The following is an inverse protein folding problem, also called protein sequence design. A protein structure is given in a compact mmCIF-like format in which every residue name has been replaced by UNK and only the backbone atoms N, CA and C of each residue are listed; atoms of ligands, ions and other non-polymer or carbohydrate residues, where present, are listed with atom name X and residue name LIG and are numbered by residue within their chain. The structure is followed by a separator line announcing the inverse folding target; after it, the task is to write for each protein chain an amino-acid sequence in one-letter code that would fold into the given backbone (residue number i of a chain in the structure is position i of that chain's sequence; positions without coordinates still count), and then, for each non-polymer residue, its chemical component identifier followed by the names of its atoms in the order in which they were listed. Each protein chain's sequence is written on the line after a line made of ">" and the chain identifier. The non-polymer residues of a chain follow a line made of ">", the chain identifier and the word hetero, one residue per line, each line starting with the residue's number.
data_IF_695493917292
#
_entry.id   IF_695493917292
#
_cell.length_a   1.000
_cell.length_b   1.000
_cell.length_c   1.000
_cell.angle_alpha   90.00
_cell.angle_beta   90.00
_cell.angle_gamma   90.00
#
_symmetry.space_group_name_H-M   'P 1'
#
loop_
_entity.id
_entity.type
_entity.pdbx_description
1 polymer ?
#
# COMPACT_ATOMS: atom_id res chain seq x y z
N UNK A 1 3.78 17.45 14.50
CA UNK A 1 3.64 16.36 14.43
C UNK A 1 1.89 16.13 14.21
N UNK A 2 1.03 15.65 12.88
CA UNK A 2 -0.54 15.42 13.09
C UNK A 2 -0.73 14.15 14.14
N UNK A 3 -1.81 14.15 15.02
CA UNK A 3 -2.07 12.93 15.49
C UNK A 3 -2.49 11.97 15.19
N UNK A 4 -1.55 10.95 15.45
CA UNK A 4 -2.13 9.14 14.52
C UNK A 4 -3.15 8.59 14.98
N UNK A 5 -3.88 8.08 13.93
CA UNK A 5 -5.20 7.63 14.17
C UNK A 5 -4.53 6.21 14.11
N UNK A 6 -5.05 5.56 15.29
CA UNK A 6 -4.64 3.89 15.24
C UNK A 6 -5.41 3.26 14.46
N UNK A 7 -6.56 3.64 14.36
CA UNK A 7 -7.84 3.04 13.03
C UNK A 7 -7.26 3.46 11.98
N UNK A 8 -6.44 3.96 11.61
CA UNK A 8 -6.31 3.73 10.02
C UNK A 8 -4.87 2.38 9.83
N UNK A 9 -4.08 3.43 11.20
CA UNK A 9 -2.69 2.11 11.45
C UNK A 9 -3.18 0.37 11.80
N UNK A 10 -4.74 0.40 12.34
CA UNK A 10 -5.36 -1.36 12.00
C UNK A 10 -5.68 -1.39 11.01
N UNK A 11 -6.23 -0.30 9.86
CA UNK A 11 -6.47 -0.77 8.40
C UNK A 11 -6.01 -1.37 7.28
N UNK A 12 -4.03 -0.45 8.00
CA UNK A 12 -3.24 -0.62 7.04
C UNK A 12 -2.64 -2.06 7.19
N UNK A 13 -2.58 -2.04 8.67
CA UNK A 13 -2.11 -3.72 8.88
C UNK A 13 -3.03 -4.69 8.54
N UNK A 14 -4.09 -4.90 8.45
CA UNK A 14 -4.83 -5.45 7.65
C UNK A 14 -4.53 -5.86 5.87
N UNK A 15 -5.00 -4.83 5.55
CA UNK A 15 -4.45 -4.30 4.01
C UNK A 15 -3.04 -4.79 3.56
N UNK A 16 -2.31 -4.56 4.98
CA UNK A 16 -0.70 -5.09 4.34
C UNK A 16 -0.54 -6.58 4.34
N UNK A 17 -1.13 -7.12 5.62
CA UNK A 17 -1.12 -8.77 5.73
C UNK A 17 -1.96 -9.35 4.43
N UNK A 18 -3.06 -9.09 4.16
CA UNK A 18 -3.48 -9.41 2.99
C UNK A 18 -3.12 -9.45 1.74
N UNK A 19 -2.09 -8.02 1.64
CA UNK A 19 -1.31 -8.22 0.46
C UNK A 19 -0.14 -8.83 0.68
N UNK A 20 0.63 -9.65 1.33
CA UNK A 20 1.80 -10.47 1.34
C UNK A 20 1.29 -11.58 1.31
N UNK A 21 -0.22 -12.28 1.66
CA UNK A 21 -1.15 -13.28 1.40
C UNK A 21 -1.11 -13.45 0.44
N UNK A 22 -2.04 -12.65 -0.67
CA UNK A 22 -1.59 -13.18 -1.67
C UNK A 22 -0.62 -12.89 -2.86
N UNK A 23 0.47 -12.14 -2.00
CA UNK A 23 1.63 -12.38 -2.89
C UNK A 23 2.16 -13.59 -2.98
N UNK A 24 1.57 -14.75 -2.18
CA UNK A 24 2.08 -16.33 -2.21
C UNK A 24 1.38 -16.58 -3.16
N UNK A 25 2.03 -17.18 -4.37
CA UNK A 25 2.01 -17.53 -5.59
C UNK A 25 0.80 -18.78 -5.87
N UNK A 26 1.24 -20.03 -4.53
CA UNK A 26 0.64 -21.21 -4.41
C UNK A 26 -1.43 -20.60 -3.82
N UNK A 27 -1.15 -19.68 -2.76
CA UNK A 27 -2.69 -18.96 -2.21
C UNK A 27 -3.36 -18.58 -3.42
N UNK A 28 -2.47 -17.60 -4.21
CA UNK A 28 -3.33 -16.78 -5.50
C UNK A 28 -3.97 -17.70 -6.26
N UNK A 29 -3.06 -19.00 -6.79
CA UNK A 29 -3.73 -19.62 -7.70
C UNK A 29 -4.64 -20.34 -7.14
N UNK A 30 -4.48 -21.20 -5.89
CA UNK A 30 -5.66 -21.91 -5.29
C UNK A 30 -6.87 -20.59 -4.68
N UNK A 31 -6.89 -19.16 -4.54
CA UNK A 31 -8.18 -18.97 -4.71
C UNK A 31 -7.99 -17.62 -5.19
N UNK A 32 -8.19 -17.71 -6.80
CA UNK A 32 -8.01 -16.54 -7.51
C UNK A 32 -9.70 -15.67 -7.23
N UNK A 33 -10.45 -16.05 -6.88
CA UNK A 33 -11.69 -15.11 -6.81
C UNK A 33 -11.71 -14.22 -4.54
N UNK A 34 -10.76 -15.47 -4.36
CA UNK A 34 -10.52 -13.95 -3.07
C UNK A 34 -9.38 -13.16 -3.11
N UNK A 35 -8.62 -13.55 -3.78
CA UNK A 35 -7.72 -12.65 -4.31
C UNK A 35 -8.52 -11.30 -5.40
N UNK A 36 -9.34 -11.72 -6.25
CA UNK A 36 -9.91 -10.86 -6.82
C UNK A 36 -10.63 -9.79 -5.82
N UNK A 37 -11.28 -10.28 -4.77
CA UNK A 37 -12.00 -9.23 -4.03
C UNK A 37 -10.98 -8.66 -2.83
N UNK A 38 -9.68 -9.26 -2.56
CA UNK A 38 -9.58 -8.12 -1.48
C UNK A 38 -8.49 -7.18 -2.50
N UNK A 39 -7.79 -7.53 -3.66
CA UNK A 39 -7.37 -6.48 -4.49
C UNK A 39 -8.64 -5.62 -4.79
N UNK A 40 -9.92 -5.34 -4.99
CA UNK A 40 -10.42 -4.69 -5.07
C UNK A 40 -10.48 -3.19 -3.82
N UNK A 41 -9.81 -3.69 -2.60
CA UNK A 41 -9.99 -2.65 -1.90
C UNK A 41 -8.63 -2.76 -1.61
N UNK A 42 -7.73 -3.59 -0.83
CA UNK A 42 -6.57 -3.53 -0.03
C UNK A 42 -5.26 -2.16 -0.71
N UNK A 43 -5.50 -1.62 -2.21
CA UNK A 43 -4.40 -0.83 -2.24
C UNK A 43 -5.05 0.45 -2.90
N UNK A 44 -6.64 0.22 -3.15
CA UNK A 44 -7.01 2.23 -3.33
C UNK A 44 -7.48 2.19 -1.53
N UNK A 45 -7.58 1.09 -0.78
CA UNK A 45 -7.35 1.98 1.04
C UNK A 45 -5.92 2.51 1.09
N UNK A 46 -5.08 2.35 1.03
CA UNK A 46 -3.45 2.82 0.90
C UNK A 46 -3.69 4.23 0.03
N UNK A 47 -3.65 4.20 -1.34
CA UNK A 47 -3.71 5.24 -1.76
C UNK A 47 -4.71 6.69 -1.47
N UNK A 48 -6.09 6.18 -0.82
CA UNK A 48 -6.71 6.51 -0.31
C UNK A 48 -6.33 7.39 0.96
N UNK A 49 -5.32 6.75 1.86
CA UNK A 49 -4.79 7.14 3.01
C UNK A 49 -3.71 8.05 2.45
N UNK A 50 -3.11 7.64 1.89
CA UNK A 50 -2.05 8.59 1.29
C UNK A 50 -2.42 9.93 0.74
N UNK A 51 -3.46 9.81 0.11
CA UNK A 51 -3.88 11.28 0.00
C UNK A 51 -4.65 11.73 1.01
N UNK A 52 -5.52 11.47 1.75
CA UNK A 52 -6.00 11.85 3.12
C UNK A 52 -5.07 12.41 4.43
N UNK A 53 -3.89 11.58 4.26
CA UNK A 53 -2.62 12.27 5.00
C UNK A 53 -1.76 12.94 4.26
N UNK A 54 -1.83 13.23 2.82
CA UNK A 54 -0.63 14.07 2.52
C UNK A 54 -0.82 15.95 2.81
N UNK A 55 0.89 15.97 3.39
CA UNK A 55 0.66 17.33 4.22
C UNK A 55 1.78 18.23 2.87
N UNK A 56 0.64 19.05 1.62
CA UNK A 56 0.82 19.97 0.74
C UNK A 56 1.56 21.14 1.18
N UNK A 57 1.47 21.28 2.79
CA UNK A 57 1.60 22.78 3.49
C UNK A 57 3.27 22.78 3.63
N UNK A 58 4.19 21.56 3.32
CA UNK A 58 5.59 21.57 3.65
C UNK A 58 6.37 22.40 2.90
N UNK A 59 7.37 23.12 3.02
CA UNK A 59 8.09 23.82 2.00
C UNK A 59 8.97 23.18 0.94
N UNK A 60 9.16 23.81 -0.22
CA UNK A 60 9.69 22.73 -1.29
C UNK A 60 10.96 21.35 -0.80
N UNK A 61 11.99 21.85 -0.05
CA UNK A 61 13.32 21.36 -0.06
C UNK A 61 13.02 20.59 1.46
N UNK A 62 11.70 20.28 2.37
CA UNK A 62 11.52 19.60 3.49
C UNK A 62 10.63 18.42 2.15
N UNK A 63 9.51 18.95 1.29
CA UNK A 63 8.63 18.01 0.63
C UNK A 63 9.39 17.08 -0.56
N UNK A 64 10.62 18.00 -0.88
CA UNK A 64 11.36 17.40 -1.80
C UNK A 64 12.38 16.33 -1.27
N UNK A 65 12.43 16.27 -0.39
CA UNK A 65 13.90 15.30 0.69
C UNK A 65 12.94 14.18 0.94
N UNK A 66 11.53 14.34 1.63
CA UNK A 66 10.07 13.20 2.12
C UNK A 66 9.97 12.68 0.73
N UNK A 67 9.89 13.35 -0.80
CA UNK A 67 9.71 12.06 -1.59
C UNK A 67 10.89 11.41 -2.29
N UNK A 68 12.18 12.09 -1.84
CA UNK A 68 13.54 11.50 -2.32
C UNK A 68 13.66 10.14 -1.20
N UNK A 69 13.23 10.45 0.09
CA UNK A 69 13.37 9.09 1.07
C UNK A 69 12.19 8.11 0.98
N UNK A 70 11.40 8.20 -0.14
CA UNK A 70 10.22 7.22 -0.51
C UNK A 70 10.94 6.77 -1.62
N UNK A 71 11.35 7.68 -2.73
CA UNK A 71 12.12 7.32 -4.21
C UNK A 71 13.07 6.41 -3.89
N UNK A 72 14.46 7.12 -3.18
CA UNK A 72 15.14 6.28 -3.04
C UNK A 72 15.04 4.37 -2.45
N UNK A 73 14.52 4.43 -1.40
CA UNK A 73 13.83 2.87 -1.55
C UNK A 73 13.40 1.88 -2.28
N UNK A 74 12.13 2.77 -3.01
CA UNK A 74 11.59 2.10 -4.41
C UNK A 74 12.74 1.85 -5.78
N UNK A 75 13.34 2.58 -6.34
CA UNK A 75 14.33 2.91 -6.82
C UNK A 75 15.36 1.67 -6.92
N UNK A 76 15.89 1.66 -5.43
CA UNK A 76 16.74 0.71 -5.34
C UNK A 76 16.57 -1.24 -5.46
N UNK A 77 14.81 -0.98 -4.79
CA UNK A 77 14.26 -2.33 -5.12
C UNK A 77 13.52 -2.55 -6.25
N UNK A 78 13.04 -1.86 -6.88
CA UNK A 78 12.70 -2.15 -8.80
C UNK A 78 13.50 -2.07 -9.14
N UNK A 79 15.29 -1.77 -9.07
CA UNK A 79 16.29 -2.05 -9.98
C UNK A 79 16.81 -3.87 -9.36
N UNK A 80 17.03 -3.97 -7.96
CA UNK A 80 17.44 -5.28 -7.67
C UNK A 80 15.94 -6.22 -7.92
N UNK A 81 14.92 -5.63 -8.35
CA UNK A 81 13.63 -6.60 -8.79
C UNK A 81 13.75 -7.02 -10.43
N UNK A 82 13.74 -5.87 -11.14
CA UNK A 82 14.38 -5.96 -12.54
C UNK A 82 15.71 -6.83 -12.68
N UNK A 83 16.35 -6.48 -12.19
CA UNK A 83 17.97 -7.44 -12.41
C UNK A 83 17.50 -8.57 -11.89
N UNK A 84 16.94 -9.12 -10.85
CA UNK A 84 16.55 -10.46 -10.57
C UNK A 84 15.67 -10.63 -11.54
N UNK A 85 14.62 -10.82 -12.19
CA UNK A 85 13.64 -10.83 -13.08
C UNK A 85 14.32 -11.68 -14.59
N UNK A 86 15.20 -11.27 -14.21
CA UNK A 86 16.18 -11.49 -15.51
C UNK A 86 16.95 -12.98 -15.59
N UNK A 87 17.10 -13.45 -14.09
CA UNK A 87 18.13 -14.58 -14.25
C UNK A 87 16.77 -15.62 -13.17
N UNK A 88 16.01 -15.31 -12.73
CA UNK A 88 14.93 -16.36 -12.16
C UNK A 88 13.28 -16.16 -13.12
N UNK A 89 12.65 -16.86 -13.29
CA UNK A 89 11.39 -17.26 -13.54
C UNK A 89 10.37 -16.15 -12.72
N UNK A 90 10.13 -15.13 -12.88
CA UNK A 90 9.22 -14.12 -12.32
C UNK A 90 7.91 -13.92 -13.64
N UNK A 91 6.66 -13.34 -13.22
CA UNK A 91 5.65 -13.67 -13.89
C UNK A 91 6.23 -11.50 -14.67
N UNK A 92 6.07 -12.24 -16.39
CA UNK A 92 6.09 -10.30 -16.69
C UNK A 92 8.04 -10.03 -16.36
N UNK A 93 8.85 -11.31 -16.17
CA UNK A 93 10.07 -11.05 -16.58
C UNK A 93 10.71 -10.37 -17.79
N UNK A 94 11.97 -9.79 -17.87
CA UNK A 94 12.71 -8.83 -18.77
C UNK A 94 13.33 -10.42 -19.45
N UNK A 95 13.47 -9.92 -20.86
CA UNK A 95 14.29 -11.07 -21.64
C UNK A 95 15.81 -10.83 -21.54
N UNK A 96 16.09 -9.28 -21.66
CA UNK A 96 17.26 -8.84 -21.66
C UNK A 96 17.54 -7.99 -20.35
N UNK A 97 18.56 -7.79 -19.66
CA UNK A 97 18.67 -6.96 -18.59
C UNK A 97 19.78 -6.02 -18.99
N UNK A 98 19.38 -4.36 -19.44
CA UNK A 98 20.35 -3.73 -19.78
C UNK A 98 19.80 -2.14 -18.82
N UNK A 99 20.75 -0.89 -18.57
CA UNK A 99 20.51 0.05 -17.68
C UNK A 99 19.65 0.78 -18.55
N UNK A 100 19.07 0.89 -19.84
CA UNK A 100 17.90 1.46 -19.81
C UNK A 100 16.35 0.79 -19.79
N UNK A 101 16.59 -0.31 -19.54
CA UNK A 101 15.36 -1.26 -18.81
C UNK A 101 15.07 -0.97 -17.51
N UNK A 102 16.25 -0.79 -16.88
CA UNK A 102 15.87 -0.90 -15.62
C UNK A 102 15.35 0.98 -15.52
N UNK A 103 16.09 1.75 -16.06
CA UNK A 103 15.91 2.97 -16.25
C UNK A 103 14.25 3.40 -16.30
N UNK A 104 13.57 2.57 -17.68
CA UNK A 104 12.38 2.26 -17.88
C UNK A 104 11.29 2.31 -16.94
N UNK A 105 11.32 0.92 -16.25
CA UNK A 105 11.11 0.23 -15.17
C UNK A 105 11.00 1.19 -13.83
N UNK A 106 12.25 1.87 -13.27
CA UNK A 106 12.39 2.56 -12.55
C UNK A 106 11.44 3.70 -12.43
N UNK A 107 11.48 4.56 -13.74
CA UNK A 107 10.97 5.88 -13.63
C UNK A 107 9.39 5.59 -14.64
N UNK A 108 9.02 4.95 -15.30
CA UNK A 108 8.25 4.70 -16.24
C UNK A 108 7.06 3.69 -16.22
N UNK A 109 7.71 2.35 -15.82
CA UNK A 109 6.46 1.34 -15.73
C UNK A 109 7.22 0.28 -14.67
N UNK A 110 7.11 0.31 -13.52
CA UNK A 110 7.26 -0.05 -12.36
C UNK A 110 7.15 -2.13 -12.57
N UNK A 111 8.26 -2.81 -12.21
CA UNK A 111 7.51 -3.99 -12.18
C UNK A 111 6.80 -4.58 -10.69
N UNK A 112 6.63 -6.05 -10.78
CA UNK A 112 6.10 -6.56 -9.54
C UNK A 112 5.70 -5.79 -8.48
N UNK A 113 5.76 -5.79 -7.30
CA UNK A 113 4.87 -5.39 -6.46
C UNK A 113 5.20 -3.72 -6.29
N UNK A 114 6.31 -2.97 -6.85
CA UNK A 114 7.10 -2.17 -6.40
C UNK A 114 5.69 -0.45 -7.03
N UNK A 115 5.11 -1.44 -7.96
CA UNK A 115 4.05 -0.11 -8.91
C UNK A 115 3.40 1.21 -7.44
N UNK A 116 3.27 0.47 -6.59
CA UNK A 116 2.45 1.36 -5.46
C UNK A 116 3.12 2.70 -5.31
N UNK A 117 4.52 2.39 -4.74
CA UNK A 117 5.77 3.12 -4.12
C UNK A 117 5.68 4.09 -5.76
N UNK A 118 5.90 3.93 -6.83
CA UNK A 118 6.13 4.21 -7.79
C UNK A 118 4.89 5.86 -8.27
N UNK A 119 3.75 4.71 -8.03
CA UNK A 119 2.55 5.96 -8.80
C UNK A 119 2.15 7.01 -7.26
N UNK A 120 2.38 6.30 -5.58
CA UNK A 120 2.73 6.97 -4.72
C UNK A 120 3.33 8.67 -4.99
N UNK A 121 4.80 8.52 -5.69
CA UNK A 121 5.36 9.45 -5.60
C UNK A 121 5.25 10.39 -6.91
N UNK A 122 4.72 9.38 -7.95
CA UNK A 122 3.92 10.44 -8.74
C UNK A 122 3.10 11.48 -8.45
N UNK A 123 1.92 10.66 -7.61
CA UNK A 123 0.67 11.49 -7.55
C UNK A 123 1.00 12.25 -5.97
N UNK A 124 1.83 12.16 -5.06
CA UNK A 124 2.22 13.04 -4.28
C UNK A 124 3.05 14.36 -5.58
N UNK A 125 3.85 14.24 -6.12
CA UNK A 125 4.74 15.21 -7.19
C UNK A 125 3.87 15.94 -7.54
N UNK A 126 2.91 15.62 -8.00
CA UNK A 126 1.64 16.08 -9.14
C UNK A 126 0.68 16.88 -8.03
N UNK A 127 0.08 16.68 -6.64
CA UNK A 127 -0.55 17.03 -5.99
C UNK A 127 0.01 18.03 -5.36
N UNK A 128 1.51 18.15 -5.23
CA UNK A 128 2.59 19.48 -4.54
C UNK A 128 2.25 20.88 -5.80
N UNK A 129 2.66 20.06 -7.08
CA UNK A 129 2.81 21.23 -7.86
C UNK A 129 1.74 21.40 -8.31
N UNK A 130 0.18 20.84 -8.19
CA UNK A 130 -0.93 21.70 -8.35
C UNK A 130 -1.10 22.66 -7.32
N UNK A 131 -0.65 22.29 -6.43
CA UNK A 131 -1.01 22.63 -4.77
C UNK A 131 -0.49 24.26 -5.10
N UNK A 132 1.14 24.30 -5.27
CA UNK A 132 1.69 25.56 -5.24
C UNK A 132 1.28 26.36 -6.48
N UNK A 133 1.13 25.77 -7.83
CA UNK A 133 0.40 26.45 -8.91
C UNK A 133 -1.05 27.06 -8.75
N UNK A 134 -2.10 26.22 -7.68
CA UNK A 134 -3.37 26.75 -8.05
C UNK A 134 -3.64 27.31 -6.15
N UNK A 135 -2.30 27.95 -5.82
CA UNK A 135 -2.86 28.28 -4.19
C UNK A 135 -3.86 29.05 -4.26
N UNK A 136 -4.35 29.68 -4.67
CA UNK A 136 -5.16 30.65 -4.78
C UNK A 136 -6.56 30.34 -4.90
N UNK A 137 -6.69 29.12 -5.76
CA UNK A 137 -8.05 28.45 -6.15
C UNK A 137 -8.69 28.17 -4.70
N UNK A 138 -9.96 28.26 -5.32
CA UNK A 138 -11.13 27.38 -4.27
C UNK A 138 -10.76 25.99 -4.20
N UNK A 139 -11.19 24.95 -3.29
CA UNK A 139 -10.82 23.50 -3.04
C UNK A 139 -11.40 22.98 -3.90
N UNK A 140 -12.99 23.39 -4.76
CA UNK A 140 -13.13 22.82 -5.86
C UNK A 140 -12.45 22.74 -7.17
N UNK A 141 -12.30 24.01 -7.54
CA UNK A 141 -11.41 24.44 -8.42
C UNK A 141 -10.17 23.61 -8.73
N UNK A 142 -9.45 24.07 -7.31
CA UNK A 142 -8.26 22.73 -7.12
C UNK A 142 -8.65 21.34 -7.44
N UNK A 143 -9.65 21.24 -6.66
CA UNK A 143 -9.68 19.56 -6.62
C UNK A 143 -10.45 19.33 -8.60
N UNK A 144 -10.70 19.77 -9.59
CA UNK A 144 -10.81 19.95 -10.82
C UNK A 144 -9.55 19.94 -11.33
N UNK A 145 -8.69 20.76 -11.20
CA UNK A 145 -7.52 20.68 -11.70
C UNK A 145 -6.50 19.86 -11.69
N UNK A 146 -6.91 19.20 -10.15
CA UNK A 146 -6.08 18.18 -9.90
C UNK A 146 -5.94 16.91 -9.99
N UNK A 147 -7.57 16.64 -10.46
CA UNK A 147 -8.42 15.73 -10.98
C UNK A 147 -7.93 15.09 -12.88
N UNK A 148 -8.00 16.17 -13.41
CA UNK A 148 -7.36 16.91 -14.80
C UNK A 148 -5.97 16.36 -14.74
N UNK A 149 -5.26 16.70 -14.02
CA UNK A 149 -3.85 16.40 -13.94
C UNK A 149 -3.22 14.94 -13.81
N UNK A 150 -4.12 14.31 -12.95
CA UNK A 150 -3.63 12.81 -12.75
C UNK A 150 -4.55 12.16 -13.85
N UNK A 151 -5.63 12.21 -14.43
CA UNK A 151 -6.07 11.72 -15.52
C UNK A 151 -4.78 12.07 -16.65
N UNK A 152 -4.59 13.62 -17.16
CA UNK A 152 -3.26 12.92 -18.13
C UNK A 152 -2.07 12.45 -17.66
N UNK A 153 -1.36 11.96 -16.30
CA UNK A 153 -0.97 11.22 -15.91
C UNK A 153 -1.20 9.86 -16.35
N UNK A 154 -2.58 9.41 -16.19
CA UNK A 154 -3.08 8.14 -16.55
C UNK A 154 -3.03 8.01 -17.89
N UNK A 155 -3.61 8.54 -18.54
CA UNK A 155 -3.95 8.98 -20.16
C UNK A 155 -2.24 8.61 -20.91
N UNK A 156 -1.13 9.10 -20.35
CA UNK A 156 0.52 9.12 -20.40
C UNK A 156 1.16 7.24 -20.11
N UNK A 157 0.33 6.72 -19.15
CA UNK A 157 0.45 5.72 -18.86
C UNK A 157 1.60 5.64 -17.72
N UNK A 158 1.36 6.73 -17.10
CA UNK A 158 2.35 7.02 -15.35
C UNK A 158 1.85 6.13 -14.34
N UNK A 159 0.60 6.46 -13.92
CA UNK A 159 -0.23 5.61 -13.22
C UNK A 159 -1.34 5.10 -13.45
N UNK A 160 -2.46 4.25 -13.07
CA UNK A 160 -3.37 3.73 -13.68
C UNK A 160 -4.73 4.75 -13.12
N UNK A 161 -5.56 4.77 -14.12
CA UNK A 161 -7.02 5.13 -13.47
C UNK A 161 -7.51 5.16 -11.76
N UNK A 162 -7.50 4.04 -11.83
CA UNK A 162 -8.31 3.59 -10.56
C UNK A 162 -7.07 4.15 -9.12
N UNK A 163 -5.95 3.71 -9.89
CA UNK A 163 -4.70 4.48 -8.81
C UNK A 163 -5.24 6.24 -8.22
N UNK A 164 -5.71 6.28 -9.23
CA UNK A 164 -5.74 7.90 -9.57
C UNK A 164 -6.43 8.65 -8.87
N UNK A 165 -8.10 8.14 -9.41
CA UNK A 165 -9.03 7.67 -8.48
C UNK A 165 -8.89 8.18 -7.05
N UNK A 166 -8.62 6.71 -6.04
CA UNK A 166 -8.72 6.79 -4.56
C UNK A 166 -7.02 7.64 -4.28
N UNK A 167 -6.30 7.94 -4.85
CA UNK A 167 -5.40 9.06 -4.37
C UNK A 167 -6.28 10.52 -4.30
N UNK A 168 -6.82 10.88 -5.42
CA UNK A 168 -7.95 12.18 -5.55
C UNK A 168 -8.50 12.17 -4.71
N UNK A 169 -9.68 11.18 -4.37
CA UNK A 169 -10.37 11.06 -3.11
C UNK A 169 -9.83 11.09 -1.80
N UNK A 170 -9.27 10.46 -1.39
CA UNK A 170 -8.18 10.62 -0.32
C UNK A 170 -7.77 12.29 -0.27
N UNK A 171 -7.45 13.01 -0.90
CA UNK A 171 -6.76 14.60 -1.30
C UNK A 171 -8.26 15.51 -0.98
N UNK A 172 -8.80 15.09 -1.56
CA UNK A 172 -10.63 15.44 -1.17
C UNK A 172 -11.14 15.78 -0.05
N UNK A 173 -10.81 14.80 0.47
CA UNK A 173 -11.50 14.59 1.93
C UNK A 173 -10.26 15.44 3.22
N UNK A 174 -9.20 15.27 2.76
CA UNK A 174 -8.12 15.95 3.32
C UNK A 174 -8.70 17.68 2.86
N UNK A 175 -8.85 18.06 1.57
CA UNK A 175 -8.81 19.24 1.75
C UNK A 175 -11.01 19.80 2.28
N UNK A 176 -11.32 18.76 2.49
CA UNK A 176 -12.57 19.23 3.21
C UNK A 176 -12.09 18.89 4.87
N UNK A 177 -11.46 19.06 5.16
CA UNK A 177 -10.79 18.64 6.30
C UNK A 177 -11.58 17.82 7.53
N UNK A 178 -12.29 16.18 6.75
CA UNK A 178 -12.49 15.30 7.05
C UNK A 178 -11.48 14.31 7.46
N UNK A 179 -11.80 14.08 8.93
CA UNK A 179 -10.98 12.83 9.58
C UNK A 179 -10.86 11.47 9.20
N UNK A 180 -10.29 10.62 9.38
CA UNK A 180 -10.53 9.48 8.81
C UNK A 180 -11.58 8.72 9.22
N UNK A 181 -11.61 8.80 10.80
CA UNK A 181 -12.93 8.05 11.77
C UNK A 181 -14.12 8.82 10.88
N UNK A 182 -14.08 10.08 10.72
CA UNK A 182 -15.71 10.51 10.30
C UNK A 182 -15.81 9.95 8.64
N UNK A 183 -15.09 9.94 8.08
CA UNK A 183 -15.26 9.69 6.24
C UNK A 183 -15.89 7.58 6.81
N UNK A 184 -15.03 7.28 7.24
CA UNK A 184 -15.30 5.49 7.82
C UNK A 184 -15.69 5.74 9.00
N UNK A 185 -16.89 5.02 9.16
CA UNK A 185 -17.95 4.77 10.66
C UNK A 185 -17.65 3.39 11.01
N UNK A 186 -17.50 3.10 12.01
CA UNK A 186 -17.56 1.44 12.22
C UNK A 186 -18.94 1.21 12.37
N UNK A 187 -19.36 -0.31 10.96
CA UNK A 187 -20.59 -0.31 10.98
C UNK A 187 -20.86 -1.87 10.57
N UNK A 188 -21.73 -2.41 11.60
CA UNK A 188 -21.98 -3.90 11.40
C UNK A 188 -22.95 -4.04 9.93
N UNK A 189 -23.70 -3.21 9.92
CA UNK A 189 -24.37 -3.29 8.61
C UNK A 189 -23.49 -3.37 7.42
N UNK A 190 -22.80 -2.62 7.32
CA UNK A 190 -21.60 -2.55 5.89
C UNK A 190 -21.53 -4.56 5.56
N UNK A 191 -21.45 -5.15 6.28
CA UNK A 191 -21.23 -6.43 5.86
C UNK A 191 -22.11 -6.99 4.85
N UNK A 192 -23.15 -6.69 5.27
CA UNK A 192 -24.02 -6.97 3.75
C UNK A 192 -23.94 -6.61 2.98
N UNK A 193 -24.19 -5.07 2.70
CA UNK A 193 -23.55 -4.88 1.32
C UNK A 193 -22.56 -5.74 0.73
N UNK A 194 -21.33 -5.61 1.23
CA UNK A 194 -19.88 -5.84 1.56
C UNK A 194 -20.48 -7.31 0.63
N UNK A 195 -20.64 -7.68 1.24
CA UNK A 195 -21.13 -9.69 0.77
C UNK A 195 -21.79 -9.20 -0.51
N UNK A 196 -22.90 -8.76 -0.58
CA UNK A 196 -23.48 -8.80 -1.75
C UNK A 196 -22.73 -8.23 -2.79
N UNK A 197 -22.09 -7.12 -2.69
CA UNK A 197 -21.49 -6.53 -3.87
C UNK A 197 -20.69 -7.72 -4.61
N UNK A 198 -19.47 -8.00 -3.42
CA UNK A 198 -18.89 -9.16 -3.56
C UNK A 198 -19.10 -10.65 -4.27
N UNK A 199 -20.66 -10.60 -4.25
CA UNK A 199 -20.64 -11.92 -5.11
C UNK A 199 -20.96 -12.03 -6.46
N UNK A 200 -20.84 -10.66 -7.23
CA UNK A 200 -21.00 -10.00 -8.50
C UNK A 200 -19.38 -9.88 -9.22
N UNK A 201 -18.62 -10.74 -9.63
CA UNK A 201 -17.29 -10.35 -10.37
C UNK A 201 -17.06 -9.34 -10.97
N UNK A 202 -18.39 -8.64 -11.75
CA UNK A 202 -18.59 -7.97 -12.61
C UNK A 202 -18.49 -6.40 -11.25
N UNK A 203 -18.53 -6.33 -9.99
CA UNK A 203 -18.63 -5.38 -8.93
C UNK A 203 -17.20 -5.18 -8.60
N UNK A 204 -16.12 -6.44 -9.16
CA UNK A 204 -15.02 -5.99 -7.99
C UNK A 204 -13.57 -5.56 -9.19
N UNK A 205 -14.26 -4.50 -10.25
CA UNK A 205 -13.27 -3.17 -10.70
C UNK A 205 -13.35 -2.04 -9.93
N UNK A 206 -12.25 -1.88 -9.86
CA UNK A 206 -11.57 -0.60 -8.67
C UNK A 206 -12.16 0.35 -9.23
N UNK A 207 -12.39 0.54 -10.43
CA UNK A 207 -12.45 1.93 -11.07
C UNK A 207 -14.33 2.01 -11.59
N UNK A 208 -14.99 1.06 -10.68
CA UNK A 208 -16.31 1.27 -10.91
C UNK A 208 -17.38 1.67 -9.66
N UNK A 209 -18.21 2.00 -9.87
CA UNK A 209 -18.99 2.69 -8.22
C UNK A 209 -19.20 1.86 -7.22
N UNK A 210 -19.26 0.32 -7.85
CA UNK A 210 -19.64 -0.86 -7.21
C UNK A 210 -18.23 -1.40 -6.17
N UNK A 211 -17.04 -1.08 -6.77
CA UNK A 211 -15.51 -1.58 -6.53
C UNK A 211 -15.45 -0.25 -5.42
N UNK A 212 -15.96 1.26 -5.82
CA UNK A 212 -15.47 1.94 -4.58
C UNK A 212 -16.63 1.89 -3.28
N UNK A 213 -17.67 1.30 -3.22
CA UNK A 213 -18.29 1.00 -2.68
C UNK A 213 -18.02 -0.40 -1.62
N UNK A 214 -17.35 -1.33 -2.53
CA UNK A 214 -16.41 -2.61 -1.46
C UNK A 214 -15.73 -1.56 -0.95
N UNK A 215 -14.72 -0.99 -1.10
CA UNK A 215 -13.69 -0.06 -0.35
C UNK A 215 -14.36 0.52 0.56
N UNK A 216 -15.26 1.05 0.63
CA UNK A 216 -15.89 2.01 1.67
C UNK A 216 -16.66 0.81 2.91
N UNK A 217 -17.38 -0.27 2.59
CA UNK A 217 -17.59 -1.21 3.31
C UNK A 217 -16.95 -1.67 3.54
N UNK A 218 -15.69 -2.30 2.84
CA UNK A 218 -14.61 -3.16 3.90
C UNK A 218 -14.25 -2.53 4.93
N UNK A 219 -13.68 -1.75 4.75
CA UNK A 219 -12.96 -0.25 5.92
C UNK A 219 -14.09 0.05 6.87
N UNK A 220 -15.33 -0.09 6.36
CA UNK A 220 -16.31 0.39 7.77
C UNK A 220 -16.33 -0.84 8.67
N UNK A 221 -16.30 -2.16 7.28
CA UNK A 221 -16.62 -3.72 8.35
C UNK A 221 -15.37 -3.77 9.45
N UNK A 222 -14.39 -3.63 8.82
CA UNK A 222 -13.01 -3.90 9.53
C UNK A 222 -12.67 -3.08 10.84
N UNK A 223 -12.95 -1.54 10.59
CA UNK A 223 -13.71 -0.80 12.02
C UNK A 223 -14.38 -1.03 13.21
N UNK A 224 -15.82 -2.06 12.88
CA UNK A 224 -15.99 -2.60 13.51
C UNK A 224 -15.75 -3.97 14.28
N UNK A 225 -14.87 -4.63 13.59
CA UNK A 225 -14.03 -5.69 13.80
C UNK A 225 -13.09 -5.01 14.67
N UNK A 226 -12.86 -3.73 15.00
CA UNK A 226 -11.46 -3.47 15.57
C UNK A 226 -12.01 -3.32 16.69
N UNK A 227 -13.19 -2.88 16.84
CA UNK A 227 -14.00 -2.57 18.33
C UNK A 227 -13.98 -4.08 19.59
N UNK A 228 -14.04 -5.20 19.26
CA UNK A 228 -14.13 -6.35 19.87
C UNK A 228 -11.91 -7.08 19.80
N UNK A 229 -11.38 -6.76 19.04
CA UNK A 229 -9.62 -7.30 19.09
C UNK A 229 -9.66 -6.76 21.02
N UNK A 230 -8.84 -8.03 21.62
CA UNK A 230 -8.19 -7.41 22.59
C UNK A 230 -6.79 -6.59 22.81
N UNK A 231 -6.76 -5.41 23.37
CA UNK A 231 -5.76 -4.26 23.60
C UNK A 231 -4.52 -5.38 23.13
N UNK A 232 -4.01 -6.46 23.15
CA UNK A 232 -2.87 -6.67 23.22
C UNK A 232 -2.52 -7.26 21.47
N UNK A 233 -3.61 -7.56 21.01
CA UNK A 233 -3.47 -7.70 19.54
C UNK A 233 -3.81 -6.37 18.71
N UNK A 234 -4.00 -5.52 19.39
CA UNK A 234 -4.34 -3.89 18.60
C UNK A 234 -2.86 -3.60 18.97
N UNK A 235 -2.19 -3.97 19.47
CA UNK A 235 -1.24 -3.08 19.74
C UNK A 235 0.19 -3.79 19.01
N UNK A 236 0.32 -5.17 18.50
CA UNK A 236 0.77 -5.29 17.17
C UNK A 236 0.27 -5.00 16.14
N UNK A 237 -1.14 -5.32 15.96
CA UNK A 237 -1.27 -4.86 14.71
C UNK A 237 -1.48 -3.02 14.43
N UNK A 238 -1.03 -2.48 15.30
CA UNK A 238 -1.05 -1.10 14.74
C UNK A 238 0.49 -0.84 14.55
N UNK A 239 1.51 -1.64 15.48
CA UNK A 239 2.95 -1.53 15.30
C UNK A 239 3.29 -2.32 13.35
N UNK A 240 2.61 -2.92 12.88
CA UNK A 240 2.44 -3.81 11.89
C UNK A 240 1.96 -2.59 10.67
N UNK A 241 0.99 -1.79 11.09
CA UNK A 241 -0.02 -0.92 10.27
C UNK A 241 1.20 0.37 10.23
N UNK A 242 2.40 0.71 11.33
CA UNK A 242 2.97 1.89 11.56
C UNK A 242 4.13 1.45 10.47
N UNK A 243 4.29 0.33 10.23
CA UNK A 243 5.97 -0.35 9.55
C UNK A 243 5.94 -0.75 8.48
N UNK A 244 4.45 -0.56 7.57
CA UNK A 244 4.05 -1.13 6.03
C UNK A 244 5.10 -0.97 5.16
N UNK A 245 5.67 -0.07 5.08
CA UNK A 245 6.72 0.63 4.17
C UNK A 245 7.95 -0.56 4.05
N UNK A 246 8.71 -0.94 5.20
CA UNK A 246 9.59 -1.73 4.95
C UNK A 246 8.80 -3.23 5.06
N UNK A 247 7.58 -3.73 5.08
CA UNK A 247 7.19 -4.86 4.55
C UNK A 247 6.87 -5.05 3.30
N UNK A 248 5.95 -3.72 2.81
CA UNK A 248 5.89 -3.90 1.32
C UNK A 248 7.26 -3.97 0.64
N UNK A 249 8.23 -3.29 1.29
CA UNK A 249 9.67 -3.06 -0.02
C UNK A 249 10.46 -4.80 0.42
N UNK A 250 10.40 -5.31 1.58
CA UNK A 250 11.06 -6.72 1.83
C UNK A 250 10.37 -8.14 1.70
N UNK A 251 8.88 -7.74 1.76
CA UNK A 251 8.46 -8.97 1.87
C UNK A 251 7.92 -9.69 0.68
N UNK A 252 8.82 -9.04 -0.83
CA UNK A 252 8.32 -10.20 -2.09
C UNK A 252 10.03 -11.16 -1.79
N UNK A 253 10.88 -10.73 -0.84
CA UNK A 253 12.01 -11.66 -0.65
C UNK A 253 11.71 -12.83 -0.14
N UNK A 254 11.07 -12.71 1.30
CA UNK A 254 10.36 -13.54 2.16
C UNK A 254 8.71 -14.68 1.05
N UNK A 255 8.13 -14.33 0.57
CA UNK A 255 7.74 -14.81 0.03
C UNK A 255 7.79 -15.54 -1.32
N UNK A 256 9.01 -15.39 -1.80
CA UNK A 256 9.80 -16.14 -2.65
C UNK A 256 10.77 -17.13 -1.40
N UNK A 257 10.92 -16.81 -0.65
CA UNK A 257 12.14 -17.59 0.05
C UNK A 257 11.17 -19.01 0.12
N UNK A 258 9.61 -18.59 1.02
CA UNK A 258 8.31 -19.36 1.55
C UNK A 258 8.73 -20.87 0.76
N UNK A 259 8.74 -20.56 -0.83
CA UNK A 259 8.68 -21.30 -1.65
C UNK A 259 9.30 -22.91 -1.43
N UNK A 260 10.60 -22.66 -0.87
CA UNK A 260 11.04 -23.63 -0.33
C UNK A 260 10.85 -24.24 0.86
N UNK A 261 10.04 -24.14 1.63
CA UNK A 261 9.46 -25.23 2.59
C UNK A 261 7.96 -25.28 2.14
N UNK A 262 7.67 -24.51 1.21
CA UNK A 262 5.99 -25.30 0.32
C UNK A 262 5.64 -26.87 0.79
N UNK A 263 6.92 -27.49 0.16
CA UNK A 263 6.45 -29.21 0.48
C UNK A 263 6.34 -30.01 1.69
N UNK A 264 7.22 -28.68 2.51
CA UNK A 264 6.49 -29.24 4.20
C UNK A 264 5.04 -29.69 4.89
N UNK A 265 4.37 -28.83 3.84
CA UNK A 265 2.59 -28.54 3.90
C UNK A 265 1.86 -29.28 3.20
N UNK A 266 2.28 -30.33 2.19
CA UNK A 266 1.59 -31.05 1.30
C UNK A 266 0.78 -31.96 2.01
N UNK A 267 0.22 -31.76 3.27
CA UNK A 267 -0.39 -32.68 4.10
C UNK A 267 -1.77 -31.67 3.92
N UNK A 268 -1.48 -30.63 3.66
CA UNK A 268 -2.98 -29.65 3.76
C UNK A 268 -3.41 -29.03 1.98
N UNK A 269 -3.95 -29.46 1.72
CA UNK A 269 -4.72 -28.87 0.15
C UNK A 269 -5.44 -28.04 0.74
N UNK A 270 -5.34 -27.28 1.28
CA UNK A 270 -6.54 -25.87 1.51
C UNK A 270 -5.42 -24.94 1.39
N UNK A 271 -3.86 -25.64 1.73
CA UNK A 271 -2.36 -24.50 1.96
C UNK A 271 -3.15 -23.68 3.20
N UNK A 272 -4.04 -23.32 3.72
CA UNK A 272 -4.31 -22.16 4.81
C UNK A 272 -2.97 -22.68 6.03
N UNK A 273 -2.45 -23.37 6.16
CA UNK A 273 -1.16 -23.96 7.24
C UNK A 273 -0.41 -23.30 6.63
N UNK A 274 0.41 -23.67 5.71
CA UNK A 274 1.00 -23.30 4.86
C UNK A 274 0.89 -21.47 5.13
N UNK A 275 -0.14 -20.45 4.76
CA UNK A 275 0.00 -19.57 5.53
C UNK A 275 -0.11 -18.90 6.11
N UNK A 276 -0.40 -19.71 7.44
CA UNK A 276 0.06 -19.36 8.96
C UNK A 276 1.02 -18.95 9.31
N UNK A 277 2.02 -20.20 8.60
CA UNK A 277 3.45 -19.85 8.57
C UNK A 277 4.03 -18.95 7.61
N UNK A 278 4.13 -18.92 6.29
CA UNK A 278 4.51 -18.21 5.70
C UNK A 278 4.48 -16.39 5.68
N UNK A 279 3.02 -16.16 6.24
CA UNK A 279 2.48 -14.69 6.10
C UNK A 279 3.55 -14.07 7.50
N UNK A 280 4.02 -14.53 8.43
CA UNK A 280 4.23 -14.20 9.70
C UNK A 280 5.75 -14.31 9.31
N UNK A 281 6.43 -15.22 8.41
CA UNK A 281 7.73 -15.20 8.18
C UNK A 281 8.07 -14.33 7.18
N UNK A 282 7.24 -14.28 5.92
CA UNK A 282 7.36 -12.94 5.38
C UNK A 282 7.31 -10.98 5.77
N UNK A 283 6.50 -11.37 7.03
CA UNK A 283 6.18 -9.84 7.79
C UNK A 283 7.25 -9.40 8.70
N UNK A 284 7.74 -10.89 9.45
CA UNK A 284 8.75 -10.78 10.49
C UNK A 284 10.17 -10.53 10.32
N UNK A 285 10.02 -11.28 8.84
CA UNK A 285 12.15 -11.06 8.17
C UNK A 285 11.81 -9.65 7.85
N UNK A 286 10.88 -9.25 6.66
CA UNK A 286 10.77 -7.68 6.59
C UNK A 286 11.07 -6.74 7.88
N UNK A 287 10.69 -7.18 8.94
CA UNK A 287 10.66 -5.84 10.04
C UNK A 287 11.78 -6.11 10.37
N UNK A 288 12.60 -7.64 10.61
CA UNK A 288 14.24 -8.08 11.09
C UNK A 288 15.03 -7.39 9.80
N UNK A 289 14.65 -7.68 9.02
CA UNK A 289 15.78 -6.47 7.32
C UNK A 289 16.03 -5.08 8.41
N UNK A 290 14.67 -4.81 8.16
CA UNK A 290 14.10 -3.43 8.85
C UNK A 290 15.13 -2.71 10.02
N UNK A 291 14.92 -3.27 11.22
CA UNK A 291 15.69 -3.37 12.61
C UNK A 291 17.40 -3.64 12.28
N UNK A 292 18.30 -4.66 11.41
CA UNK A 292 18.99 -5.00 11.21
C UNK A 292 19.68 -3.46 10.36
N UNK A 293 19.01 -2.64 10.01
CA UNK A 293 19.72 -1.53 9.01
C UNK A 293 19.61 -0.30 10.18
N UNK A 294 18.24 -0.19 10.52
CA UNK A 294 18.50 0.63 11.74
C UNK A 294 20.21 0.50 13.09
N UNK A 295 19.93 -0.69 13.20
CA UNK A 295 21.47 -1.46 13.92
C UNK A 295 22.57 -0.93 13.18
N UNK A 296 23.03 -1.39 11.95
CA UNK A 296 24.05 -0.91 11.42
C UNK A 296 24.39 0.63 10.84
N UNK A 297 22.70 1.17 11.05
CA UNK A 297 22.68 3.09 10.73
C UNK A 297 22.72 2.90 9.15
N UNK A 298 22.17 1.90 8.40
CA UNK A 298 21.96 1.94 7.01
C UNK A 298 20.90 2.74 6.37
N UNK A 299 19.88 2.29 7.62
CA UNK A 299 18.62 2.60 7.34
C UNK A 299 19.10 4.89 7.22
N UNK A 300 20.03 5.04 7.67
CA UNK A 300 19.65 6.74 7.07
C UNK A 300 20.56 6.69 5.64
N UNK A 301 21.19 6.43 4.92
CA UNK A 301 21.19 6.17 3.91
C UNK A 301 20.24 5.47 2.76
N UNK A 302 19.46 4.33 3.07
CA UNK A 302 18.21 3.62 2.33
C UNK A 302 16.85 4.64 2.75
N UNK A 303 16.74 5.44 4.25
CA UNK A 303 15.12 5.94 4.51
C UNK A 303 15.73 7.33 4.82
N UNK A 304 16.70 7.97 5.03
CA UNK A 304 17.24 9.21 5.76
C UNK A 304 16.66 9.25 6.78
N UNK A 305 16.91 8.26 7.54
CA UNK A 305 16.55 8.49 9.20
C UNK A 305 17.43 7.45 10.16
N UNK A 306 17.59 7.49 11.31
CA UNK A 306 18.33 6.65 11.93
C UNK A 306 17.62 5.60 12.67
N UNK A 307 16.46 5.48 12.20
CA UNK A 307 15.23 5.04 12.43
C UNK A 307 14.11 4.36 11.68
N UNK A 308 13.97 3.84 10.58
CA UNK A 308 13.39 3.21 9.89
C UNK A 308 11.64 2.36 10.63
N UNK A 309 11.94 1.71 11.86
CA UNK A 309 11.15 0.45 12.24
C UNK A 309 10.59 2.33 13.23
N UNK A 310 9.11 2.36 13.70
CA UNK A 310 8.44 2.83 14.05
C UNK A 310 8.54 2.51 15.95
N UNK A 311 8.66 3.18 16.57
CA UNK A 311 8.47 2.50 18.02
C UNK A 311 7.39 2.04 18.31
N UNK A 312 7.42 0.88 18.83
CA UNK A 312 6.22 -0.05 19.82
C UNK A 312 5.77 1.21 20.75
N UNK A 313 4.71 2.07 20.55
CA UNK A 313 4.29 2.77 21.73
C UNK A 313 3.54 2.36 22.44
N UNK A 314 3.62 2.08 23.79
CA UNK A 314 2.32 1.67 24.61
C UNK A 314 1.28 2.29 25.31
N UNK A 315 1.24 4.01 24.76
CA UNK A 315 0.46 4.70 25.30
C UNK A 315 -0.81 4.57 23.96
N UNK A 316 -1.66 3.75 25.04
CA UNK A 316 -3.06 3.86 24.22
C UNK A 316 -3.85 4.94 25.00
N UNK A 317 -3.95 6.29 24.52
CA UNK A 317 -4.65 7.20 25.45
C UNK A 317 -5.81 6.63 24.10
#
# INVERSE_FOLDING_TARGET
>A
MGQRVATADFVKCVCIILMVLFHLVCIEEAYPYAKAVVYTFHMPVFLFLSGLFANMGKPASVFGRYILWIFIPYAVMEAAYTGMSAVLPVRGGVESLSPAVILHNVFLRPMGPYWYLHTLVVALLACYLCSVACRRLPTVLFLIVFSLCLGLLSYIGLLSADSALYFALGVAANRFSMSFDTFFRPAAWAFVPLVILCCFPENLDRFSIAGAAIVYFAVCSMLWVYRFIPIRIKTVMHFIGRNTLPILLFSPIFTMASKAFLPLFGFDPTLITFACVAVPFAVGGSLFIAWAMDKTRFSVIFFGKPRSISAYSTQLD
#
